data_IF_118118933353
#
_entry.id   IF_118118933353
#
_cell.length_a   1.000
_cell.length_b   1.000
_cell.length_c   1.000
_cell.angle_alpha   90.00
_cell.angle_beta   90.00
_cell.angle_gamma   90.00
#
_symmetry.space_group_name_H-M   'P 1'
#
loop_
_entity.id
_entity.type
_entity.pdbx_description
1 polymer ?
#
# COMPACT_ATOMS: atom_id res chain seq x y z
N UNK A 1 -34.74 -31.64 -0.79
CA UNK A 1 -33.52 -31.91 -0.18
C UNK A 1 -32.74 -32.61 -1.11
N UNK A 2 -31.28 -32.62 -1.67
CA UNK A 2 -30.46 -31.41 -1.31
C UNK A 2 -29.46 -31.08 -2.18
N UNK A 3 -28.97 -30.09 -2.61
CA UNK A 3 -27.65 -30.06 -2.99
C UNK A 3 -27.72 -27.87 -3.24
N UNK A 4 -27.50 -27.34 -2.44
CA UNK A 4 -26.98 -25.53 -3.04
C UNK A 4 -25.57 -25.84 -3.06
N UNK A 5 -24.97 -26.62 -4.13
CA UNK A 5 -23.81 -25.81 -4.42
C UNK A 5 -22.92 -24.64 -4.65
N UNK A 6 -23.17 -23.58 -3.63
CA UNK A 6 -22.51 -22.56 -3.82
C UNK A 6 -20.76 -22.68 -3.72
N UNK A 7 -20.46 -22.49 -4.91
CA UNK A 7 -19.22 -22.65 -4.93
C UNK A 7 -18.51 -20.87 -4.71
N UNK A 8 -18.47 -20.45 -3.67
CA UNK A 8 -17.62 -19.21 -3.23
C UNK A 8 -16.22 -18.92 -4.00
N UNK A 9 -16.04 -18.78 -5.29
CA UNK A 9 -14.94 -18.00 -5.72
C UNK A 9 -14.24 -17.14 -5.49
N UNK A 10 -14.52 -16.95 -4.09
CA UNK A 10 -13.65 -15.48 -3.92
C UNK A 10 -12.00 -16.12 -4.23
N UNK A 11 -11.38 -16.18 -5.39
CA UNK A 11 -10.28 -16.34 -5.52
C UNK A 11 -9.49 -14.99 -4.42
N UNK A 12 -9.02 -15.78 -3.37
CA UNK A 12 -8.31 -14.84 -2.47
C UNK A 12 -6.89 -14.36 -3.16
N UNK A 13 -6.79 -13.78 -4.20
CA UNK A 13 -5.12 -13.17 -4.66
C UNK A 13 -5.23 -11.28 -4.46
N UNK A 14 -4.53 -11.31 -3.95
CA UNK A 14 -4.80 -9.92 -3.86
C UNK A 14 -4.54 -8.96 -4.91
N UNK A 15 -5.47 -7.83 -5.08
CA UNK A 15 -5.12 -7.05 -6.01
C UNK A 15 -4.32 -6.06 -6.45
N UNK A 16 -3.63 -6.17 -7.28
CA UNK A 16 -2.53 -5.32 -7.64
C UNK A 16 -3.19 -3.89 -7.75
N UNK A 17 -2.15 -2.62 -7.74
CA UNK A 17 -2.32 -1.27 -7.71
C UNK A 17 -1.73 -0.80 -8.31
N UNK A 18 -1.60 1.07 -9.09
CA UNK A 18 -0.24 1.37 -9.36
C UNK A 18 0.95 1.36 -8.15
N UNK A 19 1.84 1.75 -8.38
CA UNK A 19 2.99 2.31 -7.98
C UNK A 19 2.61 2.76 -6.90
N UNK A 20 3.14 3.65 -5.48
CA UNK A 20 2.63 4.71 -4.75
C UNK A 20 3.92 5.76 -5.64
N UNK A 21 3.57 7.18 -5.47
CA UNK A 21 4.16 8.32 -5.51
C UNK A 21 5.72 8.05 -4.82
N UNK A 22 7.11 8.22 -5.08
CA UNK A 22 8.23 8.58 -4.56
C UNK A 22 8.21 9.68 -3.95
N UNK A 23 7.26 10.54 -3.53
CA UNK A 23 7.16 11.94 -2.78
C UNK A 23 6.11 12.37 -2.59
N UNK A 24 5.39 12.50 -1.55
CA UNK A 24 4.41 13.22 -0.87
C UNK A 24 4.57 14.71 0.23
N UNK A 25 3.95 15.42 0.07
CA UNK A 25 3.72 16.26 0.99
C UNK A 25 3.87 15.69 2.81
N UNK A 26 4.78 15.90 3.29
CA UNK A 26 4.62 15.69 5.10
C UNK A 26 3.29 16.10 6.04
N UNK A 27 2.23 15.16 6.49
CA UNK A 27 1.48 15.98 6.86
C UNK A 27 1.71 16.62 8.31
N UNK A 28 2.81 16.57 8.97
CA UNK A 28 2.91 17.12 10.23
C UNK A 28 3.54 18.70 9.75
N UNK A 29 4.47 18.79 8.85
CA UNK A 29 5.59 19.74 9.22
C UNK A 29 5.05 20.24 7.34
N UNK A 30 4.40 20.00 6.48
CA UNK A 30 4.43 20.27 4.93
C UNK A 30 5.04 20.17 4.13
N UNK A 31 6.68 19.76 4.67
CA UNK A 31 7.52 19.35 3.99
C UNK A 31 7.76 18.03 2.91
N UNK A 32 9.13 17.76 2.08
CA UNK A 32 8.83 16.81 1.38
C UNK A 32 9.35 15.75 2.34
N UNK A 33 8.09 14.57 2.29
CA UNK A 33 8.71 13.15 2.85
C UNK A 33 9.06 12.20 1.65
N UNK A 34 9.78 11.05 1.62
CA UNK A 34 10.18 10.46 0.52
C UNK A 34 9.84 8.81 0.69
N UNK A 35 9.30 8.21 0.10
CA UNK A 35 9.23 6.26 0.08
C UNK A 35 10.12 5.85 0.69
N UNK A 36 10.42 5.02 1.57
CA UNK A 36 11.14 4.41 1.96
C UNK A 36 11.04 2.71 1.93
N UNK A 37 9.96 2.55 1.70
CA UNK A 37 9.86 1.14 1.44
C UNK A 37 9.71 0.43 0.13
N UNK A 38 10.79 -0.74 0.13
CA UNK A 38 10.38 -0.80 -1.75
C UNK A 38 9.43 -1.81 -2.00
N UNK A 39 9.06 -1.45 -3.65
CA UNK A 39 8.06 -3.18 -3.77
C UNK A 39 8.07 -4.68 -3.29
N UNK A 40 7.40 -5.37 -3.10
CA UNK A 40 7.68 -6.68 -2.93
C UNK A 40 8.69 -7.42 -3.54
N UNK A 41 9.08 -8.56 -3.59
CA UNK A 41 10.12 -9.91 -4.18
C UNK A 41 9.58 -9.60 -5.89
N UNK A 42 8.60 -9.86 -6.20
CA UNK A 42 7.74 -9.78 -7.36
C UNK A 42 8.26 -8.43 -8.06
N UNK A 43 8.31 -7.45 -7.38
CA UNK A 43 8.42 -5.66 -7.80
C UNK A 43 6.89 -5.56 -8.40
N UNK A 44 5.65 -5.67 -7.50
CA UNK A 44 4.50 -5.41 -7.48
C UNK A 44 3.96 -4.48 -6.20
N UNK A 45 3.03 -4.27 -6.39
CA UNK A 45 2.09 -3.26 -5.07
C UNK A 45 0.88 -4.41 -5.26
N UNK A 46 -0.42 -4.38 -4.03
CA UNK A 46 -1.12 -4.67 -3.99
C UNK A 46 -1.95 -3.36 -2.87
N UNK A 47 -3.63 -3.62 -3.25
CA UNK A 47 -4.14 -3.28 -1.97
C UNK A 47 -3.99 -4.03 -0.71
N UNK A 48 -3.95 -2.96 0.16
CA UNK A 48 -3.74 -3.32 1.57
C UNK A 48 -1.90 -3.25 1.97
N UNK A 49 -1.20 -3.50 0.70
CA UNK A 49 -0.05 -2.39 1.24
C UNK A 49 0.46 -1.52 1.65
N UNK A 50 1.00 -1.72 2.98
CA UNK A 50 1.69 -0.47 4.28
C UNK A 50 2.79 0.10 3.20
N UNK A 51 2.95 1.09 2.79
CA UNK A 51 3.76 1.90 2.16
C UNK A 51 4.55 2.80 3.71
N UNK A 52 6.16 3.10 4.02
CA UNK A 52 6.25 3.73 4.49
C UNK A 52 7.04 5.23 4.09
N UNK A 53 6.45 6.43 4.50
CA UNK A 53 7.27 7.72 4.01
C UNK A 53 8.17 8.14 5.33
N UNK A 54 9.47 8.86 4.76
CA UNK A 54 10.07 9.91 5.85
C UNK A 54 10.55 10.96 5.69
N UNK A 55 10.11 11.94 6.24
CA UNK A 55 10.49 13.52 5.92
C UNK A 55 11.46 13.93 6.05
N UNK A 56 11.95 14.39 5.12
CA UNK A 56 14.00 15.03 5.29
C UNK A 56 13.84 16.11 5.91
N UNK A 57 12.42 17.19 6.26
CA UNK A 57 12.92 18.34 7.43
C UNK A 57 12.56 18.05 9.03
N UNK A 58 11.39 17.35 9.14
CA UNK A 58 11.24 17.26 10.47
C UNK A 58 11.70 15.24 10.83
N UNK A 59 11.27 15.11 9.92
CA UNK A 59 12.18 13.08 10.24
C UNK A 59 10.88 12.46 10.98
N UNK A 60 9.67 12.86 10.99
CA UNK A 60 8.86 11.88 11.08
C UNK A 60 8.54 10.87 10.19
N UNK A 61 8.10 9.85 10.27
CA UNK A 61 7.66 8.92 9.74
C UNK A 61 6.23 9.03 9.16
N UNK A 62 5.50 8.35 8.75
CA UNK A 62 3.94 7.98 8.19
C UNK A 62 3.88 6.49 7.28
N UNK A 63 3.29 5.87 7.91
CA UNK A 63 2.94 4.72 7.28
C UNK A 63 0.94 4.72 6.30
N UNK A 64 0.98 4.50 5.13
CA UNK A 64 0.02 4.74 4.37
C UNK A 64 0.12 3.29 3.44
N UNK A 65 -1.46 3.05 3.70
CA UNK A 65 -2.50 1.92 3.37
C UNK A 65 -2.53 2.20 1.76
N UNK A 66 -2.16 1.20 0.70
CA UNK A 66 -2.82 1.30 -0.87
C UNK A 66 -4.02 0.81 -0.61
N UNK A 67 -5.20 1.62 -1.90
CA UNK A 67 -5.94 1.41 -2.01
C UNK A 67 -6.47 1.19 -3.39
#
# INVERSE_FOLDING_TARGET
>A
MSDESFVDDHDGHPSHVEPPDTIIICVDCGGTAHLITTAREDNQWYVGDVVAYRCGDCRDRWDIILE
#
